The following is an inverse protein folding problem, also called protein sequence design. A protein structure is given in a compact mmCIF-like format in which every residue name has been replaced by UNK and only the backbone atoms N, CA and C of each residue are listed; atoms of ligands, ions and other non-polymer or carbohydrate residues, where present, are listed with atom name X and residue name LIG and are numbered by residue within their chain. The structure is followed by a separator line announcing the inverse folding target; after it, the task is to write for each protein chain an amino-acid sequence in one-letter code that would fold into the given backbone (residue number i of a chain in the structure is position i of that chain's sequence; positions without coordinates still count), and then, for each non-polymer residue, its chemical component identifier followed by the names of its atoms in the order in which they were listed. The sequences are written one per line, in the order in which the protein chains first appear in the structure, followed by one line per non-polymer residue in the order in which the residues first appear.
data_IF_423373816313
#
_entry.id   IF_423373816313
#
_cell.length_a   1.000
_cell.length_b   1.000
_cell.length_c   1.000
_cell.angle_alpha   90.00
_cell.angle_beta   90.00
_cell.angle_gamma   90.00
#
_symmetry.space_group_name_H-M   'P 1'
#
loop_
_entity.id
_entity.type
_entity.pdbx_description
1 polymer ?
#
# COMPACT_ATOMS: atom_id res chain seq x y z
N UNK A 1 9.53 -13.06 3.72
CA UNK A 1 8.47 -13.76 3.83
C UNK A 1 7.12 -13.33 4.19
N UNK A 2 6.44 -13.38 3.71
CA UNK A 2 5.08 -13.11 4.22
C UNK A 2 4.38 -13.69 5.42
N UNK A 3 4.01 -12.94 6.41
CA UNK A 3 3.88 -13.41 7.68
C UNK A 3 2.59 -13.10 8.03
N UNK A 4 2.18 -12.03 7.73
CA UNK A 4 0.26 -11.61 8.27
C UNK A 4 -0.01 -11.08 6.89
N UNK A 5 -1.34 -11.35 6.87
CA UNK A 5 -2.30 -10.74 5.78
C UNK A 5 -3.83 -10.57 6.63
N UNK A 6 -4.50 -8.89 6.62
CA UNK A 6 -5.43 -8.78 7.31
C UNK A 6 -6.26 -7.74 6.10
N UNK A 7 -7.43 -7.59 5.81
CA UNK A 7 -8.34 -7.01 5.45
C UNK A 7 -8.60 -5.24 5.96
N UNK A 8 -8.61 -4.32 5.54
CA UNK A 8 -9.24 -2.85 5.93
C UNK A 8 -10.09 -2.57 5.00
N UNK A 9 -11.39 -2.21 5.39
CA UNK A 9 -12.09 -1.35 4.44
C UNK A 9 -11.96 0.30 4.76
N UNK A 10 -11.91 1.02 3.86
CA UNK A 10 -11.84 2.07 3.33
C UNK A 10 -12.78 2.75 1.84
N UNK A 11 -13.85 3.92 2.59
CA UNK A 11 -14.25 3.99 1.35
C UNK A 11 -15.66 3.21 0.75
N UNK A 12 -16.01 1.94 1.46
CA UNK A 12 -16.72 0.96 0.62
C UNK A 12 -15.90 0.07 -0.09
N UNK A 13 -14.61 0.63 -0.58
CA UNK A 13 -14.01 -1.11 -1.02
C UNK A 13 -12.73 -1.62 0.20
N UNK A 14 -12.74 -2.80 0.01
CA UNK A 14 -12.00 -3.33 0.66
C UNK A 14 -10.38 -3.81 0.15
N UNK A 15 -9.44 -3.65 1.22
CA UNK A 15 -8.00 -3.18 0.71
C UNK A 15 -7.26 -4.57 1.45
N UNK A 16 -6.37 -5.51 0.87
CA UNK A 16 -5.53 -6.16 1.48
C UNK A 16 -4.14 -5.42 1.98
N UNK A 17 -3.68 -5.97 3.49
CA UNK A 17 -2.57 -5.74 3.79
C UNK A 17 -1.96 -6.36 4.25
N UNK A 18 -0.53 -6.74 2.90
CA UNK A 18 -0.09 -8.04 3.67
C UNK A 18 1.33 -7.43 4.18
N UNK A 19 1.97 -7.97 5.10
CA UNK A 19 3.16 -7.55 5.86
C UNK A 19 4.44 -8.46 5.21
N UNK A 20 5.43 -8.28 4.98
CA UNK A 20 6.47 -9.22 5.40
C UNK A 20 7.50 -8.90 6.33
N UNK A 21 8.43 -10.13 6.45
CA UNK A 21 9.89 -9.98 7.32
C UNK A 21 10.54 -10.10 6.06
N UNK A 22 12.09 -9.28 6.38
CA UNK A 22 13.46 -9.49 5.49
C UNK A 22 13.63 -10.22 6.17
N UNK A 23 15.30 -10.37 5.96
CA UNK A 23 16.38 -11.38 6.01
C UNK A 23 17.36 -10.64 7.45
N UNK A 24 16.65 -9.05 7.17
CA UNK A 24 17.22 -8.21 8.37
C UNK A 24 16.57 -8.20 9.47
N UNK A 25 15.59 -8.78 9.85
CA UNK A 25 14.37 -8.41 10.83
C UNK A 25 13.59 -7.46 10.51
N UNK A 26 13.78 -6.67 9.39
CA UNK A 26 12.47 -5.49 9.33
C UNK A 26 11.17 -5.77 8.72
N UNK A 27 10.29 -5.28 9.33
CA UNK A 27 8.96 -5.19 9.10
C UNK A 27 8.00 -4.31 7.54
N UNK A 28 7.74 -4.83 6.67
CA UNK A 28 6.95 -3.72 5.77
C UNK A 28 5.31 -4.41 5.82
N UNK A 29 4.90 -3.78 5.52
CA UNK A 29 3.21 -3.71 5.31
C UNK A 29 3.27 -3.27 3.46
N UNK A 30 2.20 -3.93 2.28
CA UNK A 30 2.06 -3.29 1.31
C UNK A 30 0.75 -3.70 0.91
N UNK A 31 0.31 -2.38 0.89
CA UNK A 31 -1.13 -2.87 -0.07
C UNK A 31 -1.00 -2.33 -1.45
N UNK A 32 -2.66 -2.84 -2.40
CA UNK A 32 -2.19 -2.56 -3.75
C UNK A 32 -3.25 -1.77 -4.10
N UNK A 33 -3.25 -0.75 -4.40
CA UNK A 33 -4.28 0.45 -4.98
C UNK A 33 -4.73 0.15 -6.57
N UNK A 34 -3.85 -0.03 -6.72
CA UNK A 34 -4.25 -0.21 -8.39
C UNK A 34 -3.28 -0.97 -9.44
N UNK A 35 -3.44 -1.32 -10.60
CA UNK A 35 -2.15 -2.04 -11.82
C UNK A 35 -0.61 -0.95 -11.24
N UNK A 36 0.50 -1.15 -10.99
CA UNK A 36 1.80 -0.86 -10.68
C UNK A 36 1.78 0.19 -9.32
N UNK A 37 0.34 0.42 -8.56
CA UNK A 37 0.17 1.56 -7.82
C UNK A 37 0.00 0.76 -6.48
N UNK A 38 0.91 1.02 -5.51
CA UNK A 38 1.20 0.44 -4.18
C UNK A 38 1.63 1.06 -3.49
N UNK A 39 1.38 1.85 -1.81
CA UNK A 39 1.44 1.82 -0.42
C UNK A 39 2.23 0.70 -0.20
N UNK A 40 3.76 1.35 0.29
CA UNK A 40 4.61 0.92 1.39
C UNK A 40 4.66 1.34 2.82
N UNK A 41 4.25 0.58 3.85
CA UNK A 41 5.68 1.31 5.17
C UNK A 41 6.13 0.42 5.79
N UNK A 42 7.60 0.75 6.40
CA UNK A 42 8.22 0.20 7.42
C UNK A 42 8.13 0.19 8.40
N UNK A 43 8.05 -0.61 9.70
CA UNK A 43 8.89 -0.41 10.92
C UNK A 43 9.79 -2.03 11.87
N UNK A 44 9.44 -1.45 12.81
CA UNK A 44 10.84 -2.12 13.76
C UNK A 44 9.85 -3.69 14.41
N UNK A 45 8.40 -3.88 14.21
CA UNK A 45 7.67 -4.64 14.58
C UNK A 45 6.88 -5.07 13.10
N UNK A 46 6.05 -5.81 13.77
CA UNK A 46 4.62 -6.39 13.40
C UNK A 46 3.46 -5.37 13.83
N UNK A 47 3.28 -5.37 14.78
CA UNK A 47 1.83 -4.69 15.42
C UNK A 47 2.33 -3.09 14.85
N UNK A 48 3.83 -2.37 15.11
CA UNK A 48 3.80 -1.26 15.16
C UNK A 48 3.47 -0.83 13.28
N UNK A 49 4.21 -1.72 12.48
CA UNK A 49 4.38 -1.75 11.10
C UNK A 49 2.63 -1.38 10.30
N UNK A 50 2.18 -2.41 10.93
CA UNK A 50 0.10 -3.20 10.64
C UNK A 50 -0.23 -1.29 11.24
N UNK A 51 -0.08 -1.09 12.64
CA UNK A 51 -0.87 0.40 12.84
C UNK A 51 -0.40 1.56 11.93
N UNK A 52 0.75 1.78 11.67
CA UNK A 52 1.22 2.33 10.53
C UNK A 52 0.73 2.62 9.34
N UNK A 53 1.01 1.69 8.99
CA UNK A 53 -0.39 0.75 7.49
C UNK A 53 -1.37 1.70 7.66
N UNK A 54 -2.37 0.78 8.53
CA UNK A 54 -3.41 1.35 8.79
C UNK A 54 -4.22 2.93 9.24
N UNK A 55 -3.25 3.45 9.65
CA UNK A 55 -3.36 4.82 9.70
C UNK A 55 -3.13 5.71 8.38
N UNK A 56 -2.11 5.41 7.55
CA UNK A 56 -2.05 6.20 6.52
C UNK A 56 -2.51 5.65 5.46
N UNK A 57 -3.05 4.30 5.57
CA UNK A 57 -3.73 3.74 4.10
C UNK A 57 -5.24 5.01 3.74
N UNK A 58 -5.96 5.14 4.52
CA UNK A 58 -7.15 5.92 4.20
C UNK A 58 -6.57 7.39 3.85
N UNK A 59 -5.75 7.89 3.76
CA UNK A 59 -5.09 9.10 3.44
C UNK A 59 -4.19 8.88 1.73
N UNK A 60 -3.67 7.78 1.68
CA UNK A 60 -3.28 7.42 0.70
C UNK A 60 -4.41 7.23 -0.17
N UNK A 61 -5.08 6.16 -0.31
CA UNK A 61 -6.44 6.51 -0.82
C UNK A 61 -7.28 7.84 -1.10
N UNK A 62 -7.24 8.40 -0.40
CA UNK A 62 -8.23 9.82 -0.48
C UNK A 62 -7.05 10.98 -1.37
N UNK A 63 -6.04 10.64 -1.21
CA UNK A 63 -4.98 11.75 -1.87
C UNK A 63 -4.74 11.20 -3.40
N UNK A 64 -4.87 9.76 -3.63
CA UNK A 64 -4.93 9.17 -4.98
C UNK A 64 -6.24 9.29 -5.99
N UNK A 65 -7.52 9.06 -5.42
CA UNK A 65 -8.53 9.69 -5.60
C UNK A 65 -8.74 10.86 -6.16
N UNK A 66 -8.44 12.19 -4.99
CA UNK A 66 -7.87 13.74 -5.70
C UNK A 66 -7.29 13.81 -6.73
N UNK A 67 -6.03 13.47 -6.59
CA UNK A 67 -5.07 13.24 -8.08
C UNK A 67 -6.08 12.80 -8.95
N UNK A 68 -6.94 11.65 -9.44
CA UNK A 68 -7.41 11.24 -9.92
C UNK A 68 -8.28 12.07 -11.21
N UNK A 69 -8.98 12.88 -9.79
CA UNK A 69 -10.29 13.50 -10.28
C UNK A 69 -9.59 15.27 -10.90
N UNK A 70 -8.52 15.69 -10.26
CA UNK A 70 -7.74 16.87 -10.58
C UNK A 70 -6.94 16.86 -12.03
N UNK A 71 -5.92 15.50 -11.69
CA UNK A 71 -5.07 15.26 -13.26
C UNK A 71 -5.54 14.56 -14.12
N UNK A 72 -6.65 13.71 -14.21
CA UNK A 72 -7.03 12.10 -14.49
C UNK A 72 -6.45 11.42 -14.30
N UNK A 73 -5.77 9.93 -14.78
CA UNK A 73 -5.50 9.03 -14.57
C UNK A 73 -4.26 8.99 -14.69
N UNK A 74 -3.15 8.96 -14.60
CA UNK A 74 -1.21 9.08 -15.02
C UNK A 74 -1.04 7.88 -15.84
N UNK A 75 -1.09 8.83 -16.90
CA UNK A 75 -0.22 8.11 -18.14
C UNK A 75 0.90 7.03 -18.29
N UNK A 76 0.70 6.02 -18.65
CA UNK A 76 2.25 5.12 -18.10
C UNK A 76 3.14 5.96 -18.98
N UNK A 77 4.43 5.68 -18.65
CA UNK A 77 5.37 5.49 -19.52
C UNK A 77 5.43 3.85 -19.64
N UNK A 78 5.08 3.91 -21.31
CA UNK A 78 4.99 3.00 -21.72
C UNK A 78 6.37 1.86 -21.78
N UNK A 79 6.14 1.07 -20.77
CA UNK A 79 7.53 -0.17 -20.12
C UNK A 79 8.77 -0.02 -21.28
N UNK A 80 9.52 0.48 -20.79
CA UNK A 80 10.90 0.09 -21.72
C UNK A 80 10.88 -1.60 -21.63
N UNK A 81 10.73 -2.61 -22.86
CA UNK A 81 10.91 -3.98 -22.54
C UNK A 81 12.57 -4.22 -22.74
N UNK A 82 12.75 -4.94 -21.50
CA UNK A 82 14.43 -5.38 -21.45
C UNK A 82 14.47 -6.62 -21.98
#
# INVERSE_FOLDING_TARGET
MLLHSTELEVNGETFSINIFCSSAGRFFAKTCLGEDDYIITDGSSLPETLQKHENLLPLAIGTRELTQSYLGYPRRPRGRRV
#
